data_IF_778567760414
#
_entry.id   IF_778567760414
#
_cell.length_a   1.000
_cell.length_b   1.000
_cell.length_c   1.000
_cell.angle_alpha   90.00
_cell.angle_beta   90.00
_cell.angle_gamma   90.00
#
_symmetry.space_group_name_H-M   'P 1'
#
loop_
_entity.id
_entity.type
_entity.pdbx_description
1 polymer ?
#
# COMPACT_ATOMS: atom_id res chain seq x y z
N UNK A 1 -14.31 8.44 1.37
CA UNK A 1 -15.78 8.06 2.86
C UNK A 1 -15.47 7.55 3.89
N UNK A 2 -15.63 7.97 5.20
CA UNK A 2 -15.22 7.58 5.96
C UNK A 2 -16.60 6.61 6.46
N UNK A 3 -16.26 6.05 7.96
CA UNK A 3 -17.68 5.53 7.84
C UNK A 3 -19.23 6.34 8.28
N UNK A 4 -18.85 7.23 9.43
CA UNK A 4 -19.55 8.76 9.70
C UNK A 4 -19.73 9.56 8.55
N UNK A 5 -18.71 10.43 7.99
CA UNK A 5 -19.54 10.70 6.69
C UNK A 5 -20.56 10.15 5.49
N UNK A 6 -20.66 8.80 5.57
CA UNK A 6 -21.74 7.80 5.44
C UNK A 6 -22.98 7.73 6.10
N UNK A 7 -22.62 7.82 7.54
CA UNK A 7 -23.69 8.14 8.19
C UNK A 7 -24.59 9.25 8.10
N UNK A 8 -24.16 10.36 7.96
CA UNK A 8 -24.32 11.88 7.74
C UNK A 8 -25.35 11.89 6.81
N UNK A 9 -24.87 11.36 5.52
CA UNK A 9 -25.11 10.88 3.95
C UNK A 9 -26.36 10.41 3.67
N UNK A 10 -26.36 9.37 4.89
CA UNK A 10 -27.35 8.52 4.86
C UNK A 10 -28.84 9.36 5.28
N UNK A 11 -28.57 9.33 5.99
CA UNK A 11 -29.41 10.78 7.36
C UNK A 11 -30.13 11.66 5.86
N UNK A 12 -29.07 12.63 5.71
CA UNK A 12 -29.33 13.92 4.57
C UNK A 12 -30.18 12.89 3.17
N UNK A 13 -29.84 12.22 3.08
CA UNK A 13 -30.35 11.10 1.88
C UNK A 13 -32.26 10.98 2.22
N UNK A 14 -32.25 10.39 3.60
CA UNK A 14 -33.36 9.90 4.27
C UNK A 14 -34.21 11.10 4.40
N UNK A 15 -34.08 11.94 4.45
CA UNK A 15 -34.56 13.22 5.09
C UNK A 15 -34.75 14.19 3.65
N UNK A 16 -34.02 14.08 2.80
CA UNK A 16 -34.51 14.87 1.62
C UNK A 16 -35.58 13.88 0.88
N UNK A 17 -35.76 12.29 1.01
CA UNK A 17 -36.75 11.83 0.42
C UNK A 17 -38.20 11.48 1.07
N UNK A 18 -37.72 12.03 2.93
CA UNK A 18 -39.54 12.07 3.28
C UNK A 18 -39.75 13.35 3.07
N UNK A 19 -38.77 14.75 2.32
CA UNK A 19 -39.65 15.85 1.77
C UNK A 19 -39.87 15.72 0.75
N UNK A 20 -39.95 14.53 0.14
CA UNK A 20 -40.43 14.70 -1.45
C UNK A 20 -39.97 14.65 -2.30
N UNK A 21 -38.27 14.75 -2.48
CA UNK A 21 -37.33 14.78 -3.65
C UNK A 21 -37.30 13.83 -4.07
N UNK A 22 -37.19 13.40 -5.49
CA UNK A 22 -37.23 12.56 -6.49
C UNK A 22 -35.29 12.35 -6.27
N UNK A 23 -35.04 10.88 -6.28
CA UNK A 23 -33.60 10.21 -6.30
C UNK A 23 -32.33 10.91 -7.48
N UNK A 24 -33.17 11.49 -8.82
CA UNK A 24 -32.63 12.57 -9.53
C UNK A 24 -31.97 13.67 -9.32
N UNK A 25 -33.12 14.31 -8.05
CA UNK A 25 -32.33 15.84 -7.62
C UNK A 25 -31.72 15.60 -6.25
N UNK A 26 -31.86 14.35 -5.79
CA UNK A 26 -31.17 14.00 -4.71
C UNK A 26 -29.86 14.12 -5.19
N UNK A 27 -28.91 13.32 -6.27
CA UNK A 27 -28.13 13.06 -6.93
C UNK A 27 -27.73 14.20 -7.41
N UNK A 28 -28.50 15.35 -7.92
CA UNK A 28 -27.55 16.02 -8.34
C UNK A 28 -27.00 17.17 -7.43
N UNK A 29 -28.48 17.38 -6.08
CA UNK A 29 -28.05 18.46 -5.15
C UNK A 29 -27.12 17.78 -4.16
N UNK A 30 -26.60 16.71 -3.89
CA UNK A 30 -25.57 16.03 -3.19
C UNK A 30 -23.93 15.69 -4.39
N UNK A 31 -24.64 16.01 -5.55
CA UNK A 31 -22.95 15.34 -6.29
C UNK A 31 -23.00 13.78 -6.31
N UNK A 32 -23.99 12.70 -5.90
CA UNK A 32 -23.37 11.37 -6.15
C UNK A 32 -23.89 10.65 -7.02
N UNK A 33 -23.84 9.79 -7.32
CA UNK A 33 -24.85 8.93 -8.14
C UNK A 33 -26.07 8.02 -7.85
N UNK A 34 -27.18 8.40 -9.04
CA UNK A 34 -28.43 7.77 -8.16
C UNK A 34 -27.99 6.31 -7.75
N UNK A 35 -27.34 5.44 -8.34
CA UNK A 35 -27.32 4.06 -7.23
C UNK A 35 -26.85 4.00 -5.98
N UNK A 36 -25.69 5.50 -5.62
CA UNK A 36 -25.42 5.60 -4.25
C UNK A 36 -26.10 6.38 -3.16
N UNK A 37 -27.37 7.51 -4.07
CA UNK A 37 -28.33 7.49 -3.39
C UNK A 37 -29.76 6.53 -3.06
N UNK A 38 -29.37 5.36 -4.16
CA UNK A 38 -30.69 4.13 -3.89
C UNK A 38 -29.95 3.15 -2.70
N UNK A 39 -28.93 3.70 -3.04
CA UNK A 39 -28.25 2.27 -1.67
C UNK A 39 -28.22 2.90 -0.27
N UNK A 40 -27.75 4.47 0.21
CA UNK A 40 -27.42 5.53 1.09
C UNK A 40 -29.19 4.93 1.41
N UNK A 41 -30.39 5.02 0.67
CA UNK A 41 -31.59 5.13 1.10
C UNK A 41 -31.90 4.14 2.29
N UNK A 42 -30.68 2.73 2.14
CA UNK A 42 -31.46 1.36 3.09
C UNK A 42 -29.87 1.18 3.58
N UNK A 43 -29.19 1.42 4.89
CA UNK A 43 -28.14 1.26 5.24
C UNK A 43 -27.81 -0.53 5.29
N UNK A 44 -28.21 -1.42 5.82
CA UNK A 44 -28.67 -2.65 5.75
C UNK A 44 -28.37 -3.29 4.22
N UNK A 45 -29.25 -2.72 3.52
CA UNK A 45 -29.12 -3.63 1.92
C UNK A 45 -27.59 -2.53 1.62
N UNK A 46 -27.10 -2.28 1.76
CA UNK A 46 -25.86 -1.53 1.23
C UNK A 46 -24.53 -1.91 2.02
N UNK A 47 -24.64 -2.28 3.41
CA UNK A 47 -23.66 -2.94 3.84
C UNK A 47 -23.74 -4.53 3.32
N UNK A 48 -24.82 -5.06 3.13
CA UNK A 48 -24.75 -6.65 2.48
C UNK A 48 -24.25 -6.37 1.11
N UNK A 49 -24.16 -5.79 0.17
CA UNK A 49 -23.76 -5.28 -1.21
C UNK A 49 -22.45 -5.27 -0.68
N UNK A 50 -21.92 -4.37 0.40
CA UNK A 50 -20.58 -4.05 0.40
C UNK A 50 -19.85 -5.36 0.76
N UNK A 51 -20.54 -6.33 2.10
CA UNK A 51 -20.06 -7.35 1.96
C UNK A 51 -19.79 -8.74 1.13
N UNK A 52 -20.76 -8.48 0.20
CA UNK A 52 -20.93 -9.56 -1.06
C UNK A 52 -19.75 -9.01 -2.13
N UNK A 53 -19.66 -7.67 -2.44
CA UNK A 53 -18.33 -7.21 -3.03
C UNK A 53 -17.06 -7.60 -2.27
N UNK A 54 -16.63 -7.36 -0.99
CA UNK A 54 -15.60 -7.89 -0.29
C UNK A 54 -15.58 -9.39 -0.45
N UNK A 55 -16.41 -10.27 -0.34
CA UNK A 55 -15.94 -11.26 -0.18
C UNK A 55 -15.92 -11.72 -2.15
N UNK A 56 -16.71 -11.36 -3.20
CA UNK A 56 -16.62 -11.78 -4.31
C UNK A 56 -14.65 -11.32 -4.56
N UNK A 57 -14.39 -9.95 -4.09
CA UNK A 57 -12.84 -9.66 -4.29
C UNK A 57 -11.78 -10.30 -3.70
N UNK A 58 -12.49 -11.17 -2.47
CA UNK A 58 -11.34 -12.04 -1.99
C UNK A 58 -11.26 -13.24 -2.84
N UNK A 59 -12.54 -13.83 -3.05
CA UNK A 59 -12.73 -14.94 -4.15
C UNK A 59 -11.89 -14.92 -5.09
N UNK A 60 -11.99 -13.90 -5.52
CA UNK A 60 -10.97 -13.07 -6.81
C UNK A 60 -9.75 -13.67 -6.84
N UNK A 61 -8.99 -13.06 -6.12
CA UNK A 61 -7.94 -12.66 -5.40
C UNK A 61 -7.49 -13.88 -4.87
N UNK A 62 -8.37 -14.88 -4.31
CA UNK A 62 -7.63 -16.33 -4.55
C UNK A 62 -7.53 -17.09 -5.14
N UNK A 63 -8.41 -17.24 -6.31
CA UNK A 63 -8.41 -17.46 -7.39
C UNK A 63 -7.57 -17.71 -8.34
N UNK A 64 -6.96 -15.77 -8.29
CA UNK A 64 -5.97 -15.42 -8.82
C UNK A 64 -4.40 -16.44 -8.00
N UNK A 65 -4.40 -16.28 -7.18
CA UNK A 65 -3.28 -16.85 -6.30
C UNK A 65 -3.24 -18.48 -7.13
N UNK A 66 -4.18 -19.31 -6.57
CA UNK A 66 -4.70 -20.18 -6.92
C UNK A 66 -4.09 -20.96 -8.54
N UNK A 67 -5.01 -20.39 -9.51
CA UNK A 67 -4.82 -20.75 -10.87
C UNK A 67 -3.76 -20.07 -11.65
N UNK A 68 -2.78 -18.94 -11.60
CA UNK A 68 -1.52 -18.64 -12.13
C UNK A 68 -0.18 -17.93 -11.12
N UNK A 69 0.05 -19.01 -10.52
CA UNK A 69 1.26 -19.23 -10.39
C UNK A 69 1.90 -19.14 -11.71
N UNK A 70 1.70 -18.31 -12.63
CA UNK A 70 3.60 -18.42 -13.46
C UNK A 70 4.13 -18.95 -13.42
N UNK A 71 4.73 -19.75 -14.09
CA UNK A 71 6.04 -20.63 -13.74
C UNK A 71 7.22 -19.77 -13.71
N UNK A 72 7.77 -19.27 -12.31
CA UNK A 72 9.18 -18.23 -12.61
C UNK A 72 9.96 -18.80 -13.63
N UNK A 73 10.23 -18.38 -15.09
CA UNK A 73 11.08 -19.03 -15.67
C UNK A 73 12.58 -19.13 -15.20
N UNK A 74 13.23 -19.95 -15.89
CA UNK A 74 14.46 -20.49 -15.12
C UNK A 74 15.69 -19.30 -15.04
N UNK A 75 15.62 -18.62 -16.58
CA UNK A 75 16.12 -16.90 -16.51
C UNK A 75 16.04 -16.05 -15.24
N UNK A 76 14.93 -15.91 -14.79
CA UNK A 76 14.58 -15.20 -13.76
C UNK A 76 15.09 -15.60 -12.24
N UNK A 77 14.78 -16.88 -12.21
CA UNK A 77 15.69 -17.50 -11.27
C UNK A 77 17.34 -17.59 -11.07
N UNK A 78 17.92 -17.87 -12.30
CA UNK A 78 19.38 -17.14 -12.32
C UNK A 78 19.19 -16.15 -12.01
N UNK A 79 18.87 -14.84 -12.52
CA UNK A 79 19.10 -13.46 -11.99
C UNK A 79 18.96 -13.49 -10.61
N UNK A 80 17.96 -14.06 -9.92
CA UNK A 80 17.52 -13.76 -8.25
C UNK A 80 18.53 -14.08 -8.28
N UNK A 81 19.63 -15.70 -8.48
CA UNK A 81 20.74 -16.45 -7.57
C UNK A 81 21.78 -15.33 -7.24
N UNK A 82 22.16 -14.69 -8.98
CA UNK A 82 23.18 -13.85 -9.46
C UNK A 82 23.15 -12.97 -8.63
N UNK A 83 21.73 -12.13 -8.32
CA UNK A 83 21.99 -10.68 -7.01
C UNK A 83 22.16 -11.03 -5.78
N UNK A 84 21.73 -12.49 -5.38
CA UNK A 84 21.42 -12.96 -3.94
C UNK A 84 23.02 -12.88 -3.74
N UNK A 85 23.88 -13.69 -4.84
CA UNK A 85 25.14 -13.97 -4.62
C UNK A 85 26.28 -12.84 -4.54
N UNK A 86 25.41 -11.58 -5.27
CA UNK A 86 26.24 -10.22 -5.41
C UNK A 86 26.04 -9.38 -3.81
N UNK A 87 24.89 -9.78 -3.70
CA UNK A 87 24.57 -9.33 -2.08
C UNK A 87 25.24 -9.52 -1.25
N UNK A 88 25.57 -10.66 -1.46
CA UNK A 88 26.65 -11.89 0.15
C UNK A 88 27.82 -11.42 -0.22
N UNK A 89 28.79 -11.55 -1.09
CA UNK A 89 29.96 -10.43 -1.26
C UNK A 89 30.00 -9.20 -0.60
N UNK A 90 28.96 -8.09 -0.69
CA UNK A 90 28.87 -6.98 0.41
C UNK A 90 28.78 -6.78 1.31
N UNK A 91 29.71 -6.35 2.00
CA UNK A 91 28.94 -6.26 3.70
C UNK A 91 27.56 -5.86 4.09
N UNK A 92 27.37 -6.43 5.14
CA UNK A 92 26.10 -5.67 6.00
C UNK A 92 26.13 -4.62 6.67
N UNK A 93 25.66 -3.68 6.38
CA UNK A 93 25.55 -2.97 7.06
C UNK A 93 24.17 -1.89 6.83
N UNK A 94 23.76 -0.16 7.40
CA UNK A 94 22.91 0.15 7.41
C UNK A 94 22.41 0.70 6.06
N UNK A 95 22.76 0.11 4.90
CA UNK A 95 21.89 0.57 3.64
C UNK A 95 20.80 -0.12 3.41
N UNK A 96 19.94 -0.15 2.62
CA UNK A 96 19.13 -1.13 1.97
C UNK A 96 19.85 -1.98 1.11
N UNK A 97 18.96 -3.01 0.69
CA UNK A 97 19.21 -4.05 -0.20
C UNK A 97 19.92 -3.54 -1.01
N UNK A 98 19.09 -2.73 -2.17
CA UNK A 98 19.14 -1.55 -3.43
C UNK A 98 20.42 -1.14 -3.62
N UNK A 99 20.28 -0.16 -1.91
CA UNK A 99 21.39 0.27 -1.64
C UNK A 99 23.24 -0.08 -1.50
N UNK A 100 22.97 -1.17 -1.13
CA UNK A 100 23.93 -2.28 -1.13
C UNK A 100 24.59 -2.62 -2.63
N UNK A 101 23.66 -3.60 -3.28
CA UNK A 101 23.62 -3.68 -4.54
C UNK A 101 24.06 -2.77 -5.91
N UNK A 102 23.34 -1.63 -5.92
CA UNK A 102 23.67 -0.66 -6.65
C UNK A 102 23.77 0.87 -6.12
N UNK A 103 24.75 0.64 -5.07
CA UNK A 103 25.03 2.18 -4.82
C UNK A 103 24.01 2.64 -3.59
N UNK A 104 24.37 3.69 -3.17
CA UNK A 104 23.56 4.12 -2.02
C UNK A 104 24.16 5.84 -2.18
N UNK A 105 22.95 6.86 -2.88
CA UNK A 105 23.42 8.42 -2.65
C UNK A 105 23.78 8.92 -1.21
N UNK A 106 23.88 8.00 -0.03
CA UNK A 106 24.38 8.44 1.02
C UNK A 106 25.51 7.49 1.22
N UNK A 107 27.01 8.12 0.62
CA UNK A 107 27.93 7.04 1.29
C UNK A 107 28.22 7.06 2.41
N UNK A 108 28.42 7.75 3.41
CA UNK A 108 28.34 7.78 4.92
C UNK A 108 27.46 6.56 5.90
N UNK A 109 26.22 6.13 5.31
CA UNK A 109 26.12 4.97 5.66
C UNK A 109 26.22 3.46 4.95
N UNK A 110 27.52 3.53 4.53
CA UNK A 110 28.61 2.27 4.11
C UNK A 110 29.39 1.98 5.16
N UNK A 111 29.43 0.70 5.15
CA UNK A 111 30.32 0.41 6.31
C UNK A 111 31.63 -0.04 6.03
N UNK A 112 31.96 0.55 4.00
CA UNK A 112 33.30 0.95 3.99
C UNK A 112 33.84 2.37 4.68
N UNK A 113 32.42 3.80 4.90
CA UNK A 113 32.84 4.70 5.58
C UNK A 113 33.16 4.41 7.13
N UNK A 114 32.58 3.63 7.67
CA UNK A 114 32.79 3.61 9.19
C UNK A 114 34.15 2.76 9.07
N UNK A 115 35.11 2.06 8.50
CA UNK A 115 36.58 2.16 8.49
C UNK A 115 36.76 2.71 8.51
N UNK A 116 36.87 3.64 7.43
CA UNK A 116 37.41 4.90 6.82
C UNK A 116 37.58 6.08 8.39
N UNK A 117 36.76 6.12 8.72
CA UNK A 117 36.02 7.05 9.78
C UNK A 117 37.38 6.89 11.22
N UNK A 118 37.46 5.21 11.42
CA UNK A 118 38.08 4.63 12.42
C UNK A 118 39.88 5.01 11.81
N UNK A 119 39.98 4.83 10.43
CA UNK A 119 41.28 4.96 10.31
C UNK A 119 41.91 6.38 10.41
N UNK A 120 40.72 7.12 10.18
CA UNK A 120 41.70 8.74 10.26
C UNK A 120 41.03 9.71 11.72
N UNK A 121 40.67 8.49 12.74
CA UNK A 121 40.51 8.95 14.09
C UNK A 121 41.98 9.29 14.75
N UNK A 122 42.95 9.64 14.37
CA UNK A 122 44.52 9.76 14.94
C UNK A 122 43.74 9.99 16.81
N UNK A 123 44.32 9.26 17.36
CA UNK A 123 44.03 9.51 19.16
C UNK A 123 44.72 10.51 19.20
N UNK A 124 44.25 11.82 20.27
CA UNK A 124 44.73 12.76 20.41
C UNK A 124 45.40 12.35 21.51
N UNK A 125 46.40 12.43 21.56
CA UNK A 125 47.38 12.34 23.04
C UNK A 125 47.15 13.67 23.60
N UNK A 126 46.03 13.58 24.70
CA UNK A 126 46.06 14.68 25.44
C UNK A 126 47.54 14.84 25.96
N UNK A 127 48.20 16.04 25.83
CA UNK A 127 49.40 16.18 26.24
C UNK A 127 49.42 16.40 27.80
N UNK A 128 49.76 16.05 28.73
CA UNK A 128 49.65 16.38 30.22
C UNK A 128 49.74 17.49 30.60
#
# INVERSE_FOLDING_TARGET
MTPEERKELSAKVIKLRSDGHRVKDIAETLGLSRATVTLLSNMDRYEEVLQRTRAHQTALRKARKSRDALPVSDTTLERRREFEARLAEIPEDRRSKTGRAFGDPVFERSALFEKLKEQHTIPIRRVA
#
